data_IF_408297476101
#
_entry.id   IF_408297476101
#
_cell.length_a   1.000
_cell.length_b   1.000
_cell.length_c   1.000
_cell.angle_alpha   90.00
_cell.angle_beta   90.00
_cell.angle_gamma   90.00
#
_symmetry.space_group_name_H-M   'P 1'
#
loop_
_entity.id
_entity.type
_entity.pdbx_description
1 polymer ?
#
# COMPACT_ATOMS: atom_id res chain seq x y z
N UNK A 1 30.18 10.02 4.76
CA UNK A 1 28.56 9.62 5.30
C UNK A 1 27.79 10.96 5.27
N UNK A 2 27.47 10.85 4.02
CA UNK A 2 26.25 12.01 3.68
C UNK A 2 25.42 11.71 2.17
N UNK A 3 26.10 11.54 1.21
CA UNK A 3 25.30 11.14 -0.24
C UNK A 3 24.83 9.61 0.07
N UNK A 4 24.68 8.60 0.62
CA UNK A 4 23.94 7.34 0.95
C UNK A 4 22.49 7.59 1.74
N UNK A 5 22.46 8.53 2.35
CA UNK A 5 21.38 9.69 3.24
C UNK A 5 20.10 10.15 2.04
N UNK A 6 21.10 11.14 1.40
CA UNK A 6 20.27 11.47 -0.06
C UNK A 6 19.87 10.60 -0.82
N UNK A 7 20.99 9.52 -1.61
CA UNK A 7 20.02 8.45 -1.89
C UNK A 7 19.07 8.18 -1.91
N UNK A 8 18.94 7.38 -0.63
CA UNK A 8 17.52 7.16 0.23
C UNK A 8 16.29 7.90 0.33
N UNK A 9 16.86 9.23 0.81
CA UNK A 9 15.50 9.97 1.23
C UNK A 9 14.80 10.35 -0.37
N UNK A 10 15.98 10.34 -1.38
CA UNK A 10 15.07 10.75 -2.68
C UNK A 10 14.29 9.31 -3.19
N UNK A 11 15.01 8.09 -3.45
CA UNK A 11 13.96 7.00 -3.35
C UNK A 11 12.81 6.79 -2.74
N UNK A 12 13.21 7.49 -1.36
CA UNK A 12 11.62 7.40 -0.59
C UNK A 12 10.74 8.59 -1.21
N UNK A 13 11.36 9.68 -1.52
CA UNK A 13 10.49 10.23 -2.04
C UNK A 13 10.28 9.92 -3.76
N UNK A 14 10.92 9.22 -4.23
CA UNK A 14 9.87 8.81 -5.60
C UNK A 14 8.73 6.93 -5.48
N UNK A 15 9.32 6.96 -3.92
CA UNK A 15 8.31 5.58 -3.58
C UNK A 15 7.30 6.48 -2.93
N UNK A 16 6.95 7.60 -2.95
CA UNK A 16 5.68 8.43 -2.38
C UNK A 16 4.75 8.62 -3.34
N UNK A 17 5.50 8.65 -4.77
CA UNK A 17 4.51 8.53 -6.09
C UNK A 17 2.99 7.50 -6.02
N UNK A 18 4.03 6.24 -4.98
CA UNK A 18 2.47 5.16 -5.05
C UNK A 18 1.52 5.35 -4.93
N UNK A 19 1.15 6.02 -3.63
CA UNK A 19 -0.25 6.74 -3.56
C UNK A 19 -1.83 7.03 -3.90
N UNK A 20 -1.04 7.48 -5.05
CA UNK A 20 -1.39 8.53 -6.12
C UNK A 20 -0.63 8.62 -7.77
N UNK A 21 -1.02 6.90 -7.96
CA UNK A 21 -0.79 6.36 -9.85
C UNK A 21 -1.58 7.29 -10.44
N UNK A 22 -2.49 8.33 -10.17
CA UNK A 22 -4.10 8.75 -10.84
C UNK A 22 -2.99 10.34 -11.17
N UNK A 23 -2.06 10.38 -10.93
CA UNK A 23 -1.18 11.98 -11.67
C UNK A 23 -0.52 11.79 -12.56
N UNK A 24 -0.52 11.63 -14.02
CA UNK A 24 0.57 11.48 -14.66
C UNK A 24 1.65 12.79 -14.27
N UNK A 25 2.71 12.52 -14.12
CA UNK A 25 3.78 13.56 -14.58
C UNK A 25 4.77 13.12 -14.95
N UNK A 26 4.35 11.79 -16.05
CA UNK A 26 5.14 11.77 -17.20
C UNK A 26 4.22 11.11 -18.41
N UNK A 27 4.30 11.99 -19.27
CA UNK A 27 3.75 11.86 -21.40
C UNK A 27 4.21 10.83 -21.81
N UNK A 28 4.47 10.00 -21.29
CA UNK A 28 5.38 8.77 -22.12
C UNK A 28 4.52 7.62 -22.54
N UNK A 29 3.51 7.44 -21.71
CA UNK A 29 2.69 6.39 -21.57
C UNK A 29 1.57 6.65 -20.51
N UNK A 30 0.63 7.29 -21.42
CA UNK A 30 -0.74 8.30 -20.30
C UNK A 30 -1.51 7.00 -20.68
N UNK A 31 -1.81 6.55 -19.15
CA UNK A 31 -2.86 5.92 -18.51
C UNK A 31 -4.26 6.65 -19.20
N UNK A 32 -5.31 6.53 -19.81
CA UNK A 32 -6.45 7.39 -19.97
C UNK A 32 -7.21 7.62 -18.62
N UNK A 33 -6.85 8.55 -18.00
CA UNK A 33 -7.11 8.84 -16.76
C UNK A 33 -8.89 8.78 -16.32
N UNK A 34 -9.66 8.15 -15.42
CA UNK A 34 -10.90 7.86 -15.04
C UNK A 34 -10.99 10.07 -15.25
N UNK A 35 -12.40 10.07 -15.78
CA UNK A 35 -12.53 11.44 -16.01
C UNK A 35 -12.74 12.48 -15.34
N UNK A 36 -12.43 12.23 -13.90
CA UNK A 36 -13.10 12.75 -12.59
C UNK A 36 -12.28 13.93 -11.94
N UNK A 37 -11.02 14.02 -11.93
CA UNK A 37 -10.08 15.07 -11.20
C UNK A 37 -9.56 15.50 -12.32
N UNK A 38 -9.85 15.17 -13.47
CA UNK A 38 -9.61 16.58 -14.79
C UNK A 38 -10.31 17.68 -14.90
N UNK A 39 -11.42 17.39 -13.78
CA UNK A 39 -12.34 18.88 -13.75
C UNK A 39 -11.50 19.10 -12.08
N UNK A 40 -10.84 19.39 -11.43
CA UNK A 40 -9.98 19.67 -10.86
C UNK A 40 -8.71 20.59 -11.50
N UNK A 41 -8.63 22.59 -11.41
CA UNK A 41 -8.07 22.94 -11.78
C UNK A 41 -6.12 22.90 -10.81
N UNK A 42 -5.44 22.82 -12.46
CA UNK A 42 -3.89 21.94 -12.40
C UNK A 42 -3.18 22.06 -11.29
N UNK A 43 -3.21 23.62 -10.07
CA UNK A 43 -2.97 23.82 -9.50
C UNK A 43 -3.27 23.53 -7.93
N UNK A 44 -4.56 23.37 -7.66
CA UNK A 44 -5.55 22.83 -6.65
C UNK A 44 -5.26 21.05 -6.77
N UNK A 45 -5.10 20.36 -8.18
CA UNK A 45 -4.84 19.40 -8.32
C UNK A 45 -3.17 18.74 -7.72
N UNK A 46 -2.55 19.71 -7.59
CA UNK A 46 -0.78 19.54 -7.90
C UNK A 46 -0.86 19.58 -6.16
N UNK A 47 -1.51 20.29 -5.50
CA UNK A 47 -1.51 20.47 -4.18
C UNK A 47 -2.23 19.44 -3.32
N UNK A 48 -3.25 18.89 -3.64
CA UNK A 48 -4.02 17.74 -3.49
C UNK A 48 -3.07 16.51 -3.13
N UNK A 49 -2.34 16.44 -4.29
CA UNK A 49 -1.20 15.75 -4.45
C UNK A 49 -0.01 15.45 -3.20
N UNK A 50 0.48 16.79 -3.15
CA UNK A 50 1.22 17.04 -2.38
C UNK A 50 0.29 16.47 -0.93
N UNK A 51 -0.56 17.10 -0.37
CA UNK A 51 -1.32 16.87 0.81
C UNK A 51 -1.00 15.12 1.32
N UNK A 52 -1.73 14.56 0.39
CA UNK A 52 -1.89 13.42 0.20
C UNK A 52 -0.66 12.39 0.43
N UNK A 53 0.46 12.73 -0.21
CA UNK A 53 1.78 12.16 -0.21
C UNK A 53 2.53 12.34 1.45
N UNK A 54 2.32 13.36 1.82
CA UNK A 54 2.39 14.17 3.43
C UNK A 54 1.51 13.89 4.28
N UNK A 55 0.59 13.05 4.07
CA UNK A 55 -0.11 12.06 5.10
C UNK A 55 0.57 11.37 5.98
N UNK A 56 0.63 11.95 7.15
CA UNK A 56 1.70 10.58 8.04
C UNK A 56 0.82 9.65 8.09
N UNK A 57 1.86 8.43 8.50
CA UNK A 57 1.10 7.06 8.79
C UNK A 57 0.04 6.84 9.72
N UNK A 58 -0.90 6.02 9.42
CA UNK A 58 -2.47 6.60 10.45
C UNK A 58 -1.29 5.96 11.74
N UNK A 59 -1.83 6.55 12.92
CA UNK A 59 -1.50 6.18 14.79
C UNK A 59 -2.32 4.77 15.12
N UNK A 60 -3.38 4.63 14.68
CA UNK A 60 -3.33 3.49 14.73
C UNK A 60 -2.97 1.96 14.74
N UNK A 61 -2.40 1.63 13.14
CA UNK A 61 -1.33 0.83 12.33
C UNK A 61 -0.16 0.59 13.39
N UNK A 62 0.63 2.54 13.73
CA UNK A 62 1.70 2.61 14.76
C UNK A 62 1.71 2.04 15.89
N UNK A 63 0.44 2.15 17.08
CA UNK A 63 0.00 1.99 17.78
C UNK A 63 -0.10 0.06 18.02
N UNK A 64 -0.36 -0.60 16.83
CA UNK A 64 -0.54 -1.56 16.91
C UNK A 64 1.15 -2.53 16.84
N UNK A 65 1.86 -2.01 15.80
CA UNK A 65 2.69 -2.44 15.54
C UNK A 65 3.95 -2.26 16.72
N UNK A 66 4.34 -0.49 17.44
CA UNK A 66 4.50 -0.51 18.67
C UNK A 66 4.61 -1.33 19.47
N UNK A 67 3.09 -1.33 20.09
CA UNK A 67 2.62 -2.29 21.14
C UNK A 67 2.71 -3.81 21.37
N UNK A 68 3.11 -4.43 20.31
CA UNK A 68 3.05 -5.88 19.75
C UNK A 68 4.76 -6.17 19.42
N UNK A 69 5.61 -5.02 18.95
CA UNK A 69 6.83 -4.92 18.79
C UNK A 69 7.16 -5.25 20.04
N UNK A 70 6.96 -4.21 21.04
CA UNK A 70 7.90 -3.89 22.23
C UNK A 70 7.39 -5.31 23.03
N UNK A 71 6.46 -5.45 23.04
CA UNK A 71 6.13 -7.07 24.00
C UNK A 71 7.16 -8.02 23.66
N UNK A 72 7.05 -8.55 22.35
CA UNK A 72 7.75 -9.66 21.39
C UNK A 72 9.22 -9.65 21.54
N UNK A 73 9.96 -8.12 21.20
CA UNK A 73 11.30 -8.09 21.04
C UNK A 73 11.71 -8.05 22.95
N UNK A 74 10.90 -7.15 23.78
CA UNK A 74 11.46 -7.48 25.25
C UNK A 74 11.73 -8.91 25.86
N UNK A 75 10.49 -10.18 25.30
CA UNK A 75 10.91 -11.09 25.64
C UNK A 75 11.84 -11.97 25.17
N UNK A 76 12.14 -11.56 23.78
CA UNK A 76 13.34 -12.44 22.98
C UNK A 76 14.75 -11.82 23.32
N UNK A 77 15.18 -10.38 23.86
CA UNK A 77 15.81 -9.73 24.91
C UNK A 77 15.89 -10.41 26.21
N UNK A 78 14.93 -10.75 26.47
CA UNK A 78 15.05 -11.29 27.95
C UNK A 78 15.62 -12.64 27.99
N UNK A 79 15.40 -13.22 27.03
CA UNK A 79 15.47 -15.01 27.04
C UNK A 79 15.90 -15.22 25.35
N UNK A 80 16.68 -14.94 24.67
CA UNK A 80 17.07 -15.17 23.13
C UNK A 80 17.26 -16.51 23.00
N UNK A 81 17.59 -16.95 23.90
CA UNK A 81 17.40 -18.61 23.22
C UNK A 81 15.86 -19.94 23.53
N UNK A 82 15.56 -19.14 24.04
CA UNK A 82 13.70 -19.91 24.20
C UNK A 82 12.78 -19.27 23.53
N UNK A 83 12.70 -17.82 23.28
CA UNK A 83 12.15 -16.77 22.70
C UNK A 83 11.65 -16.79 21.62
N UNK A 84 10.97 -16.73 21.12
CA UNK A 84 10.43 -16.22 19.31
C UNK A 84 11.58 -15.21 19.20
N UNK A 85 12.47 -15.01 18.02
CA UNK A 85 13.18 -14.09 17.04
C UNK A 85 13.22 -13.67 16.16
N UNK A 86 11.44 -13.31 15.60
CA UNK A 86 10.95 -13.01 14.72
C UNK A 86 9.56 -12.50 15.02
N UNK A 87 9.20 -11.27 14.58
CA UNK A 87 8.02 -10.65 14.36
C UNK A 87 7.83 -10.09 12.79
N UNK A 88 6.00 -10.41 12.58
CA UNK A 88 5.91 -10.52 10.90
C UNK A 88 4.76 -9.34 11.09
N UNK A 89 5.16 -8.51 10.10
CA UNK A 89 3.82 -7.32 9.62
C UNK A 89 2.90 -7.67 8.72
N UNK A 90 1.83 -7.55 8.30
CA UNK A 90 1.16 -8.44 7.73
C UNK A 90 0.07 -7.14 7.11
N UNK A 91 0.24 -6.61 6.23
CA UNK A 91 -0.29 -5.54 5.11
C UNK A 91 -1.42 -5.83 4.14
N UNK A 92 -2.54 -5.16 4.09
CA UNK A 92 -3.10 -5.36 2.46
C UNK A 92 -2.05 -5.37 1.17
N UNK A 93 -2.40 -6.22 0.46
CA UNK A 93 -1.22 -6.14 -1.19
C UNK A 93 -1.25 -4.80 -1.69
N UNK A 94 -2.31 -3.94 -1.47
CA UNK A 94 -2.18 -2.61 -1.78
C UNK A 94 -1.84 -1.60 -0.91
N UNK A 95 -1.46 -2.28 0.27
CA UNK A 95 -0.51 -1.07 1.11
C UNK A 95 0.67 -1.61 1.78
N UNK A 96 1.71 -0.38 1.42
CA UNK A 96 3.48 -0.31 2.14
C UNK A 96 3.49 -0.08 2.96
N UNK A 97 3.77 -2.01 3.75
CA UNK A 97 4.51 -1.96 5.00
C UNK A 97 5.98 -0.67 5.70
N UNK A 98 6.81 -1.20 4.12
CA UNK A 98 7.90 -0.34 3.93
C UNK A 98 7.92 0.82 4.32
N UNK A 99 7.05 1.86 4.51
CA UNK A 99 6.77 3.09 4.53
C UNK A 99 7.04 3.29 6.73
N UNK A 100 5.91 2.12 6.95
CA UNK A 100 6.17 2.38 8.54
C UNK A 100 7.47 2.04 9.12
N UNK A 101 7.98 0.89 8.33
CA UNK A 101 9.81 0.27 8.52
C UNK A 101 10.81 1.41 8.51
N UNK A 102 10.67 1.93 7.65
CA UNK A 102 11.62 3.03 7.36
C UNK A 102 11.65 4.61 7.89
N UNK A 103 9.59 5.09 8.09
CA UNK A 103 10.18 6.49 8.47
C UNK A 103 9.98 6.48 10.33
N UNK A 104 9.41 4.93 11.09
CA UNK A 104 9.20 5.05 12.02
C UNK A 104 10.72 4.29 13.18
N UNK A 105 10.54 3.29 12.78
CA UNK A 105 11.58 2.18 13.64
C UNK A 105 12.53 2.24 13.44
N UNK A 106 13.17 2.96 12.84
CA UNK A 106 14.81 3.85 12.41
C UNK A 106 14.52 4.65 13.64
N UNK A 107 13.95 5.78 13.14
CA UNK A 107 13.98 7.38 13.90
C UNK A 107 13.72 7.32 15.38
N UNK A 108 12.92 6.46 15.69
CA UNK A 108 12.28 6.55 16.74
C UNK A 108 12.16 5.15 18.03
N UNK A 109 11.89 4.13 17.24
CA UNK A 109 12.01 2.85 18.16
C UNK A 109 13.25 2.11 18.58
N UNK A 110 14.43 2.42 17.47
CA UNK A 110 15.97 1.61 17.57
C UNK A 110 16.22 2.68 18.10
N UNK A 111 16.02 4.03 18.26
CA UNK A 111 17.26 4.78 19.97
C UNK A 111 16.88 4.50 20.73
N UNK A 112 15.02 4.62 21.28
CA UNK A 112 14.59 4.31 22.36
C UNK A 112 15.01 3.41 22.50
N UNK A 113 15.25 1.98 22.05
CA UNK A 113 15.83 0.68 22.44
C UNK A 113 16.84 0.17 22.56
N UNK A 114 18.18 1.52 22.04
CA UNK A 114 19.41 1.23 21.55
C UNK A 114 19.95 0.19 21.18
N UNK A 115 19.42 -0.29 20.04
CA UNK A 115 19.74 -1.60 19.12
C UNK A 115 20.10 -1.17 17.55
N UNK A 116 21.00 -1.71 17.09
CA UNK A 116 21.30 -1.44 15.90
C UNK A 116 20.54 -2.57 14.58
N UNK A 117 19.71 -1.44 14.28
CA UNK A 117 18.44 -1.67 12.89
C UNK A 117 19.28 -1.86 11.81
N UNK A 118 19.02 -3.06 11.29
CA UNK A 118 19.72 -3.47 9.72
C UNK A 118 19.07 -3.73 8.72
N UNK A 119 18.32 -2.45 8.15
CA UNK A 119 17.26 -3.22 6.95
C UNK A 119 17.87 -3.72 5.46
N UNK A 120 17.32 -4.68 5.66
CA UNK A 120 17.83 -4.82 3.61
C UNK A 120 17.41 -4.05 2.98
N UNK A 121 18.39 -3.26 2.03
CA UNK A 121 18.51 -2.52 0.82
C UNK A 121 17.76 -3.12 -0.32
N UNK A 122 16.78 -3.74 0.03
CA UNK A 122 15.30 -4.02 -0.98
C UNK A 122 14.95 -3.09 -1.84
N UNK A 123 15.53 -2.18 -2.52
CA UNK A 123 15.04 -0.91 -3.35
C UNK A 123 13.63 -1.47 -4.02
N UNK A 124 13.73 -2.35 -4.80
CA UNK A 124 13.43 -3.50 -5.63
C UNK A 124 13.38 -4.76 -5.48
N UNK A 125 11.80 -5.58 -6.26
CA UNK A 125 12.10 -7.06 -6.49
C UNK A 125 13.88 -7.30 -7.15
N UNK A 126 14.56 -8.05 -6.64
CA UNK A 126 16.05 -8.70 -7.51
C UNK A 126 15.16 -9.31 -8.40
N UNK A 127 16.05 -9.25 -9.55
CA UNK A 127 15.69 -10.19 -10.56
C UNK A 127 15.85 -12.16 -9.70
N UNK A 128 14.89 -12.73 -10.43
CA UNK A 128 14.86 -13.64 -10.22
C UNK A 128 16.30 -14.62 -9.87
N UNK A 129 16.63 -14.70 -10.59
CA UNK A 129 18.20 -15.37 -10.70
C UNK A 129 19.17 -15.11 -9.53
N UNK A 130 18.84 -14.16 -8.67
CA UNK A 130 19.65 -13.43 -8.48
C UNK A 130 19.30 -12.89 -6.49
N UNK A 131 17.91 -13.47 -6.57
CA UNK A 131 17.47 -13.69 -5.17
C UNK A 131 18.15 -13.73 -3.80
N UNK A 132 18.38 -15.20 -3.87
CA UNK A 132 19.12 -15.90 -2.98
C UNK A 132 20.79 -14.93 -2.69
N UNK A 133 21.18 -14.77 -4.05
CA UNK A 133 22.33 -14.31 -4.23
C UNK A 133 22.85 -12.54 -3.52
N UNK A 134 21.58 -11.99 -3.86
CA UNK A 134 21.49 -10.71 -2.85
C UNK A 134 21.13 -10.74 -1.81
N UNK A 135 19.93 -11.77 -1.46
CA UNK A 135 20.19 -12.28 0.68
C UNK A 135 21.36 -12.38 0.92
N UNK A 136 21.91 -13.54 0.24
CA UNK A 136 23.77 -13.88 0.89
C UNK A 136 24.46 -12.50 0.95
N UNK A 137 24.47 -11.98 -0.11
CA UNK A 137 25.59 -10.69 -0.02
C UNK A 137 24.84 -9.46 1.33
N UNK A 138 23.80 -9.25 1.34
CA UNK A 138 23.26 -8.31 2.34
C UNK A 138 23.48 -9.28 3.65
N UNK A 139 23.28 -10.27 4.07
CA UNK A 139 22.98 -11.39 5.08
C UNK A 139 24.01 -12.12 5.62
N UNK A 140 25.22 -12.35 4.68
CA UNK A 140 26.43 -13.41 5.47
C UNK A 140 27.76 -12.30 5.27
N UNK A 141 27.71 -11.45 4.36
CA UNK A 141 28.75 -10.39 4.11
C UNK A 141 29.27 -9.90 5.60
N UNK A 142 28.46 -9.46 5.97
CA UNK A 142 28.78 -8.61 7.48
C UNK A 142 28.85 -9.32 9.02
N UNK A 143 28.90 -10.90 8.57
CA UNK A 143 29.60 -11.66 9.93
C UNK A 143 30.77 -11.71 10.41
N UNK A 144 31.59 -11.29 9.38
CA UNK A 144 32.82 -11.71 9.12
C UNK A 144 33.39 -10.42 9.81
N UNK A 145 32.83 -9.24 10.13
CA UNK A 145 32.80 -7.99 10.65
C UNK A 145 32.72 -7.89 12.11
N UNK A 146 32.02 -8.72 12.94
CA UNK A 146 30.98 -8.20 14.25
C UNK A 146 32.01 -9.07 15.49
N UNK A 147 33.43 -8.73 16.03
CA UNK A 147 33.65 -8.76 17.12
C UNK A 147 33.17 -8.47 18.14
N UNK A 148 32.89 -8.83 18.93
CA UNK A 148 31.86 -8.73 19.93
C UNK A 148 29.68 -8.85 19.77
N UNK A 149 29.32 -9.69 20.11
CA UNK A 149 28.24 -10.27 20.94
C UNK A 149 27.16 -9.15 21.27
N UNK A 150 26.51 -7.69 20.39
CA UNK A 150 25.80 -7.37 20.46
C UNK A 150 24.60 -7.65 19.74
N UNK A 151 22.97 -7.74 20.01
CA UNK A 151 22.09 -7.93 19.90
C UNK A 151 22.04 -7.21 18.52
N UNK A 152 21.36 -7.82 17.18
CA UNK A 152 21.12 -7.30 15.77
C UNK A 152 19.55 -7.64 15.41
N UNK A 153 19.22 -6.38 14.96
CA UNK A 153 17.88 -6.37 14.71
C UNK A 153 17.97 -6.28 12.92
N UNK A 154 17.24 -7.20 12.48
CA UNK A 154 17.40 -7.22 10.86
C UNK A 154 15.84 -7.23 9.80
N UNK A 155 15.44 -6.27 9.38
CA UNK A 155 14.32 -5.65 9.26
C UNK A 155 14.33 -6.23 7.34
N UNK A 156 13.35 -7.20 7.03
CA UNK A 156 13.13 -7.36 5.77
C UNK A 156 11.96 -6.69 5.88
N UNK A 157 12.14 -6.06 4.38
CA UNK A 157 10.83 -4.75 4.46
C UNK A 157 10.07 -5.52 3.66
N UNK A 158 9.75 -6.03 2.81
CA UNK A 158 8.78 -6.77 1.85
C UNK A 158 9.40 -8.36 1.58
N UNK A 159 9.03 -8.94 2.30
CA UNK A 159 9.07 -10.36 2.66
C UNK A 159 8.38 -11.05 0.99
N UNK A 160 7.67 -10.39 -0.02
CA UNK A 160 7.55 -10.73 -1.15
C UNK A 160 8.19 -10.71 -1.87
N UNK A 161 9.23 -10.11 -2.22
CA UNK A 161 10.45 -9.82 -2.88
C UNK A 161 11.65 -10.58 -2.79
N UNK A 162 11.37 -11.27 -1.79
CA UNK A 162 12.24 -12.77 -1.50
C UNK A 162 11.62 -14.04 -2.28
N UNK A 163 10.65 -14.19 -3.48
CA UNK A 163 10.19 -15.18 -3.80
C UNK A 163 9.48 -14.77 -4.77
N UNK A 164 9.16 -15.63 -5.86
CA UNK A 164 9.09 -15.58 -6.78
C UNK A 164 7.56 -16.81 -7.22
N UNK A 165 6.74 -17.22 -7.72
CA UNK A 165 6.13 -18.56 -7.73
C UNK A 165 6.25 -19.26 -9.38
N UNK A 166 7.66 -19.56 -9.02
CA UNK A 166 7.78 -20.38 -10.98
C UNK A 166 8.45 -21.80 -9.91
N UNK A 167 9.81 -22.13 -11.07
CA UNK A 167 10.36 -23.19 -10.57
C UNK A 167 11.32 -22.52 -10.19
N UNK A 168 12.02 -22.89 -9.76
CA UNK A 168 12.80 -22.75 -8.68
C UNK A 168 12.38 -20.89 -7.79
N UNK A 169 11.76 -20.26 -7.81
CA UNK A 169 11.41 -19.24 -7.39
C UNK A 169 11.61 -19.23 -5.39
N UNK A 170 11.09 -20.69 -4.71
CA UNK A 170 11.40 -20.32 -3.49
C UNK A 170 12.65 -20.47 -2.79
N UNK A 171 13.57 -20.55 -3.01
CA UNK A 171 14.84 -20.68 -2.78
C UNK A 171 15.21 -19.70 -1.75
N UNK A 172 14.63 -18.18 -1.96
CA UNK A 172 15.05 -17.32 -0.95
C UNK A 172 14.25 -17.81 0.17
N UNK A 173 12.94 -18.12 0.17
CA UNK A 173 12.27 -18.77 1.55
C UNK A 173 12.92 -19.55 2.08
N UNK A 174 13.82 -20.75 1.45
CA UNK A 174 14.42 -21.93 1.96
C UNK A 174 15.68 -21.57 2.79
N UNK A 175 16.15 -20.47 2.10
CA UNK A 175 17.41 -19.75 3.08
C UNK A 175 16.72 -19.13 4.11
N UNK A 176 15.87 -18.27 3.75
CA UNK A 176 15.55 -17.44 4.70
C UNK A 176 14.84 -18.23 6.26
N UNK A 177 14.25 -19.63 5.96
CA UNK A 177 13.75 -20.45 6.85
C UNK A 177 14.70 -20.77 8.08
N UNK A 178 15.96 -21.54 7.13
CA UNK A 178 17.29 -21.84 7.87
C UNK A 178 18.09 -20.74 8.65
N UNK A 179 17.96 -19.18 7.92
CA UNK A 179 18.65 -18.54 8.95
C UNK A 179 17.53 -17.92 10.38
N UNK A 180 16.46 -18.45 10.24
CA UNK A 180 15.67 -17.98 11.54
C UNK A 180 15.51 -18.77 12.55
N UNK A 181 15.99 -20.09 11.69
CA UNK A 181 16.48 -21.23 12.93
C UNK A 181 17.75 -21.43 13.38
N UNK A 182 18.49 -20.81 13.00
CA UNK A 182 20.30 -20.87 13.20
C UNK A 182 20.72 -19.83 13.83
N UNK A 183 20.04 -18.47 13.85
CA UNK A 183 20.83 -17.59 14.96
C UNK A 183 20.02 -17.11 15.74
N UNK A 184 19.72 -17.16 16.73
CA UNK A 184 19.27 -17.08 18.29
C UNK A 184 19.78 -15.39 18.82
N UNK A 185 20.63 -14.90 17.63
CA UNK A 185 21.38 -13.39 18.60
C UNK A 185 20.87 -12.55 17.70
N UNK A 186 19.98 -12.68 16.43
CA UNK A 186 19.55 -11.69 15.98
C UNK A 186 18.14 -11.93 15.91
N UNK A 187 17.17 -10.93 16.62
CA UNK A 187 16.02 -10.07 15.53
C UNK A 187 15.11 -10.05 14.74
N UNK A 188 14.67 -10.64 14.03
CA UNK A 188 14.09 -10.79 12.75
C UNK A 188 12.45 -9.63 12.46
N UNK A 189 12.60 -8.38 11.71
CA UNK A 189 11.30 -7.46 12.09
C UNK A 189 10.89 -7.92 10.31
N UNK A 190 9.72 -8.24 9.99
CA UNK A 190 9.07 -8.85 8.67
C UNK A 190 8.00 -8.24 8.25
N UNK A 191 8.20 -7.51 7.10
CA UNK A 191 7.03 -7.02 6.62
C UNK A 191 6.40 -7.97 5.67
N UNK A 192 5.07 -8.07 5.56
CA UNK A 192 4.83 -9.20 4.17
C UNK A 192 3.59 -8.73 4.14
N UNK A 193 2.82 -8.88 2.20
CA UNK A 193 1.70 -9.01 1.80
C UNK A 193 0.60 -9.93 2.69
N UNK A 194 -0.19 -10.02 2.85
CA UNK A 194 -0.84 -11.05 3.70
C UNK A 194 -1.43 -12.23 2.61
N UNK A 195 -2.16 -11.65 1.33
CA UNK A 195 -1.74 -12.97 0.21
C UNK A 195 -0.72 -13.85 0.26
N UNK A 196 0.46 -12.75 -0.10
CA UNK A 196 1.93 -13.66 0.10
C UNK A 196 2.16 -14.45 1.03
N UNK A 197 1.76 -14.29 2.53
CA UNK A 197 2.22 -15.38 3.50
C UNK A 197 1.00 -16.15 3.55
N UNK A 198 0.26 -16.33 3.07
CA UNK A 198 -1.01 -17.23 3.18
C UNK A 198 -0.73 -18.07 2.10
N UNK A 199 -0.07 -17.73 0.91
CA UNK A 199 0.40 -18.33 -0.01
C UNK A 199 1.82 -19.26 0.77
N UNK A 200 2.97 -18.84 1.02
CA UNK A 200 3.73 -18.66 1.94
C UNK A 200 3.26 -20.07 2.33
N UNK A 201 2.48 -19.55 3.93
CA UNK A 201 1.74 -20.90 4.77
C UNK A 201 1.02 -22.10 4.14
N UNK A 202 0.98 -21.99 2.59
CA UNK A 202 0.15 -22.96 1.99
C UNK A 202 1.26 -23.88 1.58
N UNK A 203 2.50 -22.90 0.72
CA UNK A 203 3.56 -23.99 -0.21
C UNK A 203 4.67 -24.65 0.72
N UNK A 204 5.03 -23.93 1.95
CA UNK A 204 6.37 -23.93 2.45
C UNK A 204 6.29 -23.93 3.76
N UNK A 205 5.34 -23.63 4.34
CA UNK A 205 4.47 -23.90 6.24
C UNK A 205 5.52 -22.48 7.21
N UNK A 206 5.64 -21.20 6.09
CA UNK A 206 6.42 -20.24 6.44
C UNK A 206 6.54 -19.44 8.06
N UNK A 207 5.11 -19.70 8.15
CA UNK A 207 5.02 -19.51 9.84
C UNK A 207 4.89 -20.13 10.86
N UNK A 208 5.59 -21.11 10.81
CA UNK A 208 6.15 -22.44 11.46
C UNK A 208 7.44 -21.48 11.85
N UNK A 209 8.42 -20.85 10.68
CA UNK A 209 9.50 -20.73 11.61
C UNK A 209 9.48 -18.91 12.21
N UNK A 210 8.11 -18.52 11.88
CA UNK A 210 8.10 -17.34 12.59
C UNK A 210 7.47 -17.67 13.93
N UNK A 211 8.08 -16.60 14.81
CA UNK A 211 7.08 -16.59 16.22
C UNK A 211 5.87 -15.48 16.15
N UNK A 212 6.09 -14.56 16.04
CA UNK A 212 4.79 -13.66 15.87
C UNK A 212 4.17 -13.14 14.40
N UNK A 213 2.90 -12.53 14.53
CA UNK A 213 2.65 -11.99 13.16
C UNK A 213 1.26 -11.34 14.09
N UNK A 214 1.56 -9.95 13.47
CA UNK A 214 0.24 -9.00 13.53
C UNK A 214 -0.41 -8.80 12.42
N UNK A 215 -2.01 -8.44 11.95
CA UNK A 215 -2.44 -8.28 10.90
C UNK A 215 -2.17 -7.14 11.36
N UNK A 216 -2.12 -6.43 10.04
CA UNK A 216 -2.74 -4.56 10.64
C UNK A 216 -4.16 -4.07 11.08
N UNK A 217 -4.67 -3.55 11.89
CA UNK A 217 -6.06 -3.13 11.94
C UNK A 217 -7.10 -2.48 11.31
N UNK A 218 -8.24 -2.68 10.70
CA UNK A 218 -8.67 -2.42 10.11
C UNK A 218 -8.99 -0.92 10.94
N UNK A 219 -9.01 0.53 9.67
CA UNK A 219 -9.15 1.64 10.17
C UNK A 219 -10.73 1.80 9.90
N UNK A 220 -11.06 1.98 11.41
CA UNK A 220 -12.59 2.72 11.50
C UNK A 220 -13.12 4.25 11.07
N UNK A 221 -14.34 4.18 10.48
CA UNK A 221 -14.95 5.77 10.04
C UNK A 221 -13.92 7.01 11.08
N UNK A 222 -14.12 6.63 12.26
CA UNK A 222 -13.43 8.04 13.50
C UNK A 222 -11.80 7.79 13.19
N UNK A 223 -11.19 6.97 12.64
CA UNK A 223 -9.60 6.96 12.66
C UNK A 223 -9.50 7.62 11.16
N UNK A 224 -10.22 7.02 10.07
CA UNK A 224 -10.28 7.34 8.63
C UNK A 224 -10.37 9.54 8.51
N UNK A 225 -11.50 9.39 9.45
CA UNK A 225 -11.96 11.16 9.89
C UNK A 225 -10.68 11.83 10.86
N UNK A 226 -10.11 11.19 11.84
CA UNK A 226 -8.85 11.78 12.28
C UNK A 226 -7.70 12.46 11.25
N UNK A 227 -7.83 10.95 11.23
CA UNK A 227 -6.12 11.10 9.98
C UNK A 227 -6.41 12.34 8.76
N UNK A 228 -7.50 11.80 7.67
CA UNK A 228 -7.60 12.89 6.87
C UNK A 228 -8.23 14.43 7.02
N UNK A 229 -8.11 14.69 8.33
CA UNK A 229 -8.91 15.77 9.01
C UNK A 229 -7.47 17.08 8.35
N UNK A 230 -6.34 17.24 8.21
CA UNK A 230 -5.80 17.78 7.80
C UNK A 230 -5.97 17.84 6.11
N UNK A 231 -6.12 17.26 5.66
CA UNK A 231 -6.25 17.53 4.10
C UNK A 231 -8.06 18.23 3.83
N UNK A 232 -9.00 18.22 4.99
CA UNK A 232 -10.01 18.35 4.69
C UNK A 232 -10.03 19.92 5.05
N UNK A 233 -9.64 20.50 6.43
CA UNK A 233 -9.04 21.79 6.65
C UNK A 233 -8.48 22.81 5.59
N UNK A 234 -7.13 21.62 5.08
CA UNK A 234 -6.52 22.58 3.93
C UNK A 234 -7.06 23.24 2.96
N UNK A 235 -7.97 22.47 2.36
CA UNK A 235 -8.87 22.63 0.94
C UNK A 235 -10.59 22.78 1.51
N UNK A 236 -10.73 22.84 2.24
CA UNK A 236 -11.80 23.27 3.13
C UNK A 236 -13.43 22.31 2.76
N UNK A 237 -12.81 21.03 2.73
CA UNK A 237 -13.91 20.54 1.83
C UNK A 237 -15.17 20.56 2.35
N UNK A 238 -16.63 20.25 1.85
CA UNK A 238 -17.24 20.24 2.06
C UNK A 238 -18.33 18.93 2.39
N UNK A 239 -18.89 18.67 3.48
CA UNK A 239 -19.58 17.24 3.29
C UNK A 239 -21.04 17.45 2.38
N UNK A 240 -21.88 16.57 1.02
CA UNK A 240 -22.93 16.94 0.57
C UNK A 240 -24.01 15.59 1.44
N UNK A 241 -25.20 15.57 1.06
CA UNK A 241 -26.15 14.28 1.39
C UNK A 241 -25.41 13.19 1.14
N UNK A 242 -25.58 11.92 1.94
CA UNK A 242 -25.34 10.57 1.95
C UNK A 242 -26.74 10.13 1.10
N UNK A 243 -26.62 9.34 -0.02
CA UNK A 243 -27.85 8.65 -0.52
C UNK A 243 -27.67 7.60 -0.41
N UNK A 244 -28.58 7.34 0.87
CA UNK A 244 -28.87 5.90 1.81
C UNK A 244 -29.31 5.19 0.44
N UNK A 245 -29.51 4.36 -0.09
CA UNK A 245 -29.97 3.43 -0.89
C UNK A 245 -31.20 2.75 0.17
N UNK A 246 -31.81 2.67 -0.01
CA UNK A 246 -33.56 1.96 0.80
C UNK A 246 -33.46 0.81 0.71
N UNK A 247 -32.10 0.43 -0.20
CA UNK A 247 -31.92 -1.17 -0.37
C UNK A 247 -30.63 -1.88 0.45
N UNK A 248 -30.01 -0.96 1.64
CA UNK A 248 -29.13 -2.04 2.61
C UNK A 248 -29.72 -2.70 4.19
N UNK A 249 -29.80 -4.01 3.82
CA UNK A 249 -30.27 -4.70 5.20
C UNK A 249 -29.75 -4.01 6.13
N UNK A 250 -29.26 -3.86 6.10
CA UNK A 250 -28.49 -3.09 7.49
C UNK A 250 -29.01 -2.13 8.02
N UNK A 251 -29.52 -1.13 7.94
CA UNK A 251 -30.12 -0.27 8.55
C UNK A 251 -31.51 -0.24 9.23
N UNK A 252 -32.39 -1.44 9.43
CA UNK A 252 -33.01 -2.06 10.50
C UNK A 252 -32.17 -1.53 12.22
N UNK A 253 -31.81 -1.20 12.34
CA UNK A 253 -31.47 -0.16 13.84
C UNK A 253 -30.99 1.29 14.55
N UNK A 254 -32.22 1.72 15.09
CA UNK A 254 -32.25 1.98 16.22
C UNK A 254 -32.95 3.94 15.57
N UNK A 255 -33.45 4.45 16.35
CA UNK A 255 -33.90 6.06 16.26
C UNK A 255 -32.92 6.85 16.90
N UNK A 256 -31.73 6.57 16.84
CA UNK A 256 -31.01 7.18 17.33
C UNK A 256 -29.62 7.80 16.18
N UNK A 257 -30.05 7.51 14.68
CA UNK A 257 -29.32 7.73 13.90
C UNK A 257 -29.53 9.00 12.66
N UNK A 258 -30.66 9.52 13.31
CA UNK A 258 -30.84 11.03 12.85
C UNK A 258 -30.30 12.47 13.12
N UNK A 259 -29.31 12.10 13.64
CA UNK A 259 -28.38 12.97 14.41
C UNK A 259 -26.92 13.07 14.31
N UNK A 260 -26.26 11.95 13.57
CA UNK A 260 -24.95 12.08 12.71
C UNK A 260 -24.64 13.00 11.91
N UNK A 261 -23.47 13.61 12.01
CA UNK A 261 -23.33 14.72 10.86
C UNK A 261 -22.91 13.68 9.70
N UNK A 262 -23.40 14.48 8.73
CA UNK A 262 -22.91 14.01 6.82
C UNK A 262 -21.50 13.68 6.75
N UNK A 263 -20.50 14.10 7.96
CA UNK A 263 -19.15 13.63 7.90
C UNK A 263 -19.04 12.45 8.71
N UNK A 264 -19.75 12.05 9.35
CA UNK A 264 -19.51 10.43 10.60
C UNK A 264 -20.01 9.59 9.31
N UNK A 265 -20.89 10.27 8.51
CA UNK A 265 -22.27 8.76 8.01
C UNK A 265 -20.86 8.45 6.83
N UNK A 266 -19.79 9.92 6.21
CA UNK A 266 -19.42 9.92 5.22
C UNK A 266 -18.17 8.40 5.58
N UNK A 267 -17.63 9.12 6.61
CA UNK A 267 -16.70 8.21 6.87
C UNK A 267 -16.91 6.65 7.27
N UNK A 268 -17.72 6.15 8.06
CA UNK A 268 -18.61 5.23 8.00
C UNK A 268 -18.61 4.15 6.65
N UNK A 269 -18.97 5.26 5.98
CA UNK A 269 -19.49 4.09 4.74
C UNK A 269 -17.82 3.91 3.98
N UNK A 270 -16.64 5.12 4.30
CA UNK A 270 -15.49 5.03 3.30
C UNK A 270 -15.06 3.48 4.28
N UNK A 271 -14.91 3.74 5.34
CA UNK A 271 -14.15 2.56 6.05
C UNK A 271 -14.98 1.38 6.17
N UNK A 272 -16.33 1.16 5.42
CA UNK A 272 -16.64 0.06 4.97
C UNK A 272 -16.04 -0.17 3.58
N UNK A 273 -16.34 0.32 2.65
CA UNK A 273 -15.90 0.37 1.25
C UNK A 273 -14.18 0.30 1.32
N UNK A 274 -13.46 0.53 1.78
CA UNK A 274 -12.10 0.44 1.85
C UNK A 274 -11.56 -0.44 2.57
N UNK A 275 -11.96 -1.32 3.11
CA UNK A 275 -12.04 -2.85 4.26
C UNK A 275 -11.23 -2.37 5.29
N UNK A 276 -11.44 -0.84 5.46
CA UNK A 276 -10.49 -0.22 6.88
C UNK A 276 -8.96 -0.22 5.90
N UNK A 277 -9.35 -0.61 4.86
CA UNK A 277 -7.65 -0.49 4.39
C UNK A 277 -7.29 0.80 3.81
N UNK A 278 -5.86 1.60 4.56
CA UNK A 278 -5.70 3.02 4.37
C UNK A 278 -5.66 3.45 2.91
N UNK A 279 -4.85 2.76 1.44
CA UNK A 279 -4.67 3.40 0.28
C UNK A 279 -5.68 3.15 -0.48
N UNK A 280 -6.91 2.07 -0.04
CA UNK A 280 -7.87 1.82 -0.69
C UNK A 280 -8.76 3.03 0.24
N UNK A 281 -8.87 3.76 1.41
CA UNK A 281 -9.91 4.61 1.77
C UNK A 281 -9.29 6.22 1.50
N UNK A 282 -7.76 6.78 0.89
CA UNK A 282 -7.61 7.26 0.22
C UNK A 282 -8.18 7.51 -1.15
N UNK A 283 -7.86 6.33 -2.11
CA UNK A 283 -8.33 6.70 -3.23
C UNK A 283 -10.10 6.84 -3.60
N UNK A 284 -10.92 6.21 -2.59
CA UNK A 284 -11.89 6.14 -2.65
C UNK A 284 -12.25 7.72 -2.07
N UNK A 285 -11.49 7.88 -0.90
CA UNK A 285 -11.62 9.63 -0.76
C UNK A 285 -11.62 10.59 -1.88
N UNK A 286 -10.64 10.28 -2.68
CA UNK A 286 -10.48 11.35 -3.94
C UNK A 286 -11.46 11.19 -4.75
N UNK A 287 -11.69 10.13 -5.13
CA UNK A 287 -12.32 9.50 -6.14
C UNK A 287 -14.03 9.99 -5.54
N UNK A 288 -14.27 10.24 -4.20
CA UNK A 288 -15.59 10.96 -4.01
C UNK A 288 -15.31 12.80 -3.83
N UNK A 289 -14.21 12.94 -4.77
CA UNK A 289 -14.11 14.65 -4.60
C UNK A 289 -15.20 15.41 -6.11
N UNK A 290 -15.58 16.49 -5.58
CA UNK A 290 -16.52 17.06 -6.67
C UNK A 290 -15.82 18.50 -6.49
N UNK A 291 -15.63 18.95 -7.83
CA UNK A 291 -15.23 20.77 -7.86
C UNK A 291 -16.27 21.33 -8.24
N UNK A 292 -16.75 22.17 -7.65
CA UNK A 292 -18.31 23.62 -7.99
C UNK A 292 -17.41 24.84 -8.78
N UNK A 293 -17.17 24.94 -9.66
CA UNK A 293 -16.77 26.26 -9.83
C UNK A 293 -17.60 27.33 -9.69
N UNK A 294 -17.35 28.70 -9.57
CA UNK A 294 -18.13 29.51 -8.87
C UNK A 294 -18.35 30.16 -10.01
N UNK A 295 -19.92 30.67 -9.81
CA UNK A 295 -20.70 31.00 -10.68
C UNK A 295 -19.98 32.59 -11.51
N UNK A 296 -19.23 33.16 -11.08
CA UNK A 296 -18.43 33.83 -11.87
C UNK A 296 -17.68 33.89 -13.23
N UNK A 297 -17.11 32.75 -13.54
CA UNK A 297 -16.09 32.16 -13.99
C UNK A 297 -16.82 31.32 -15.33
N UNK A 298 -18.13 31.18 -15.55
CA UNK A 298 -18.93 30.44 -16.57
C UNK A 298 -19.46 31.52 -17.14
N UNK A 299 -19.44 32.86 -17.63
CA UNK A 299 -19.68 33.72 -18.23
C UNK A 299 -18.77 34.56 -18.90
N UNK A 300 -18.04 33.70 -19.52
CA UNK A 300 -16.61 34.75 -20.01
C UNK A 300 -16.11 33.97 -21.62
N UNK A 301 -16.72 33.25 -22.33
CA UNK A 301 -16.49 32.41 -22.87
C UNK A 301 -16.69 33.12 -25.05
N UNK A 302 -17.40 34.13 -24.06
CA UNK A 302 -17.91 35.38 -25.73
C UNK A 302 -17.10 36.34 -25.67
N UNK A 303 -15.99 36.60 -25.98
CA UNK A 303 -15.19 37.13 -26.19
C UNK A 303 -13.14 37.39 -26.14
N UNK A 304 -12.91 37.33 -27.50
CA UNK A 304 -11.22 37.44 -27.55
C UNK A 304 -11.66 38.48 -27.63
N UNK A 305 -10.46 39.14 -26.53
CA UNK A 305 -8.98 39.63 -27.09
C UNK A 305 -7.92 39.80 -25.89
N UNK A 306 -6.66 39.85 -26.33
CA UNK A 306 -5.01 39.65 -25.65
C UNK A 306 -5.37 40.39 -24.71
N UNK A 307 -4.73 40.34 -23.68
CA UNK A 307 -3.14 40.23 -23.23
C UNK A 307 -2.68 39.70 -21.65
N UNK A 308 -1.67 39.00 -21.50
CA UNK A 308 -1.14 38.50 -20.55
C UNK A 308 -0.99 39.31 -18.95
N UNK A 309 -1.42 38.71 -18.40
CA UNK A 309 -0.86 38.38 -16.88
C UNK A 309 -1.29 38.15 -15.45
N UNK A 310 -0.90 36.67 -15.13
CA UNK A 310 -1.68 37.11 -13.88
C UNK A 310 -2.60 36.50 -12.82
N UNK A 311 -2.47 34.86 -12.60
CA UNK A 311 -3.41 34.35 -11.61
C UNK A 311 -4.43 33.67 -11.80
N UNK A 312 -4.97 32.41 -12.40
CA UNK A 312 -6.11 31.77 -12.25
C UNK A 312 -6.42 31.77 -10.53
N UNK A 313 -7.06 32.84 -10.08
CA UNK A 313 -7.92 32.43 -8.64
C UNK A 313 -9.30 31.38 -9.60
N UNK A 314 -9.18 30.28 -9.46
CA UNK A 314 -10.24 29.52 -9.32
C UNK A 314 -11.09 29.55 -8.18
N UNK A 315 -12.17 30.08 -7.85
CA UNK A 315 -12.80 30.57 -6.91
C UNK A 315 -13.49 29.18 -6.79
N UNK A 316 -13.41 27.99 -6.76
CA UNK A 316 -14.45 26.89 -6.57
C UNK A 316 -14.05 26.11 -4.97
N UNK A 317 -15.70 25.51 -5.13
CA UNK A 317 -15.64 24.61 -3.72
C UNK A 317 -15.26 23.55 -3.42
N UNK A 318 -14.42 22.83 -2.75
CA UNK A 318 -14.73 21.42 -2.79
C UNK A 318 -15.89 20.59 -2.25
N UNK A 319 -16.68 19.63 -2.94
CA UNK A 319 -17.55 18.82 -1.82
C UNK A 319 -17.21 17.55 -2.43
N UNK A 320 -17.73 16.44 -0.93
CA UNK A 320 -17.36 15.18 -1.09
C UNK A 320 -19.07 14.62 -1.81
N UNK A 321 -19.13 13.87 -2.79
CA UNK A 321 -20.30 13.11 -3.01
C UNK A 321 -20.17 11.88 -2.20
N UNK A 322 -21.25 11.20 -2.17
CA UNK A 322 -21.23 9.55 -1.52
C UNK A 322 -20.35 8.71 -2.05
N UNK A 323 -19.17 8.22 -1.20
CA UNK A 323 -18.37 7.25 -1.72
C UNK A 323 -18.58 5.79 -2.23
N UNK A 324 -18.20 5.45 -3.68
CA UNK A 324 -18.62 4.07 -4.12
C UNK A 324 -17.24 3.64 -4.68
N UNK A 325 -17.48 2.39 -4.96
CA UNK A 325 -15.95 1.85 -5.72
C UNK A 325 -16.49 1.68 -6.99
N UNK A 326 -15.67 1.92 -8.22
CA UNK A 326 -15.95 1.99 -9.64
C UNK A 326 -16.13 0.30 -9.67
N UNK A 327 -16.98 -0.08 -10.74
CA UNK A 327 -17.28 -1.53 -10.87
C UNK A 327 -16.59 -2.27 -11.64
N UNK A 328 -16.26 -3.67 -11.42
CA UNK A 328 -15.13 -4.39 -12.45
C UNK A 328 -15.77 -4.68 -13.49
N UNK A 329 -15.39 -4.43 -14.59
CA UNK A 329 -15.90 -4.98 -15.65
C UNK A 329 -15.60 -6.79 -15.54
N UNK A 330 -16.07 -7.12 -16.67
CA UNK A 330 -16.33 -9.13 -16.57
C UNK A 330 -14.96 -8.97 -17.02
N UNK A 331 -14.49 -9.93 -16.36
CA UNK A 331 -13.20 -10.46 -16.14
C UNK A 331 -13.25 -11.98 -16.57
N UNK A 332 -12.15 -11.83 -17.54
CA UNK A 332 -11.66 -13.74 -17.86
C UNK A 332 -10.58 -14.37 -17.04
N UNK A 333 -10.78 -15.91 -16.95
CA UNK A 333 -9.73 -16.74 -15.97
C UNK A 333 -8.64 -15.90 -16.23
N UNK A 334 -7.58 -15.74 -17.59
CA UNK A 334 -6.74 -15.34 -17.90
C UNK A 334 -6.16 -13.58 -16.93
N UNK A 335 -7.19 -13.02 -16.74
CA UNK A 335 -7.12 -11.35 -15.93
C UNK A 335 -7.08 -12.15 -14.75
N UNK A 336 -7.83 -12.87 -14.26
CA UNK A 336 -8.00 -13.55 -13.06
C UNK A 336 -6.36 -14.18 -12.18
N UNK A 337 -5.57 -15.06 -13.08
CA UNK A 337 -4.52 -15.07 -13.12
C UNK A 337 -3.45 -14.10 -12.90
N UNK A 338 -3.31 -12.81 -13.75
CA UNK A 338 -2.58 -11.84 -13.60
C UNK A 338 -3.09 -11.43 -12.52
N UNK A 339 -3.98 -10.84 -11.76
CA UNK A 339 -4.44 -10.22 -10.91
C UNK A 339 -3.37 -10.78 -10.13
N UNK A 340 -4.07 -12.21 -9.64
CA UNK A 340 -3.85 -12.83 -8.54
C UNK A 340 -1.94 -12.70 -8.83
N UNK A 341 -0.94 -13.26 -9.27
CA UNK A 341 0.40 -12.87 -9.12
C UNK A 341 0.63 -11.58 -8.73
N UNK A 342 -0.32 -10.43 -9.64
CA UNK A 342 0.12 -9.13 -8.75
C UNK A 342 -0.03 -8.94 -7.09
N UNK A 343 -1.32 -9.26 -6.74
CA UNK A 343 -1.33 -9.59 -5.56
C UNK A 343 -0.52 -10.30 -4.33
N UNK A 344 -0.19 -11.80 -5.04
CA UNK A 344 0.55 -12.58 -4.37
C UNK A 344 1.84 -11.90 -4.23
N UNK A 345 2.56 -11.24 -4.86
CA UNK A 345 3.76 -10.81 -5.10
C UNK A 345 3.66 -9.57 -4.91
N UNK A 346 2.55 -8.50 -4.52
CA UNK A 346 2.86 -6.72 -4.93
C UNK A 346 3.71 -6.51 -6.25
N UNK A 347 4.53 -5.89 -6.29
CA UNK A 347 5.45 -4.79 -7.33
C UNK A 347 5.99 -6.20 -8.40
N UNK A 348 5.52 -6.12 -9.63
CA UNK A 348 5.84 -7.04 -10.14
C UNK A 348 6.37 -6.47 -11.25
N UNK A 349 7.50 -6.68 -12.09
CA UNK A 349 7.86 -6.26 -13.86
C UNK A 349 6.91 -7.16 -14.72
N UNK A 350 7.10 -6.58 -15.62
CA UNK A 350 6.10 -7.25 -16.76
C UNK A 350 6.96 -8.84 -17.14
N UNK A 351 8.20 -8.63 -16.72
CA UNK A 351 9.23 -10.29 -17.02
C UNK A 351 8.65 -10.97 -15.83
N UNK A 352 8.80 -10.50 -14.44
CA UNK A 352 8.90 -11.77 -13.57
C UNK A 352 6.88 -12.03 -13.58
N UNK A 353 6.26 -11.04 -13.98
CA UNK A 353 4.83 -11.52 -14.01
C UNK A 353 4.56 -12.56 -14.80
N UNK A 354 5.50 -12.87 -16.00
CA UNK A 354 5.40 -13.75 -17.28
C UNK A 354 6.12 -14.86 -16.82
N UNK A 355 6.97 -14.76 -16.17
CA UNK A 355 7.42 -16.11 -15.38
C UNK A 355 7.21 -16.58 -13.84
N UNK A 356 6.20 -15.89 -13.72
CA UNK A 356 5.39 -16.02 -12.05
C UNK A 356 4.12 -17.07 -13.16
N UNK A 357 3.46 -16.71 -14.41
CA UNK A 357 2.72 -17.36 -14.98
C UNK A 357 2.85 -18.38 -16.06
N UNK A 358 3.99 -18.47 -15.81
CA UNK A 358 4.85 -19.65 -16.75
C UNK A 358 4.40 -19.65 -18.70
N UNK A 359 4.01 -18.05 -18.98
CA UNK A 359 4.01 -17.57 -20.25
C UNK A 359 4.84 -16.84 -20.79
N UNK A 360 4.53 -16.38 -21.94
CA UNK A 360 5.94 -15.41 -22.72
C UNK A 360 5.04 -14.49 -23.00
N UNK A 361 6.30 -12.99 -22.41
CA UNK A 361 5.95 -11.78 -22.30
C UNK A 361 5.28 -11.11 -23.11
N UNK A 362 4.97 -11.16 -24.31
CA UNK A 362 4.51 -11.25 -25.52
C UNK A 362 2.69 -11.26 -24.89
N UNK A 363 2.43 -12.40 -24.30
CA UNK A 363 0.77 -12.54 -24.16
C UNK A 363 0.26 -11.88 -23.23
N UNK A 364 1.28 -11.58 -21.84
CA UNK A 364 0.82 -10.96 -20.50
C UNK A 364 0.72 -10.09 -21.09
N UNK A 365 1.54 -9.06 -22.24
CA UNK A 365 1.81 -7.85 -22.43
C UNK A 365 0.46 -7.03 -23.04
N UNK A 366 0.24 -8.16 -23.80
CA UNK A 366 -1.32 -7.68 -24.82
C UNK A 366 -2.48 -7.79 -23.39
N UNK A 367 -2.95 -8.58 -22.43
CA UNK A 367 -3.84 -8.67 -21.26
C UNK A 367 -3.23 -7.48 -20.49
N UNK A 368 -2.37 -6.76 -19.77
CA UNK A 368 -1.86 -5.80 -19.19
C UNK A 368 -2.16 -5.02 -19.57
N UNK A 369 -2.43 -4.62 -21.09
CA UNK A 369 -2.73 -3.11 -21.33
C UNK A 369 -3.93 -3.08 -21.29
N UNK A 370 -4.83 -4.16 -21.66
CA UNK A 370 -6.08 -4.08 -21.57
C UNK A 370 -6.72 -3.68 -20.03
N UNK A 371 -6.00 -4.77 -18.89
CA UNK A 371 -5.90 -4.02 -17.71
C UNK A 371 -5.60 -2.79 -17.12
N UNK A 372 -4.37 -2.25 -17.58
CA UNK A 372 -4.26 -0.95 -17.68
C UNK A 372 -5.19 0.20 -17.99
N UNK A 373 -5.98 -0.22 -19.35
CA UNK A 373 -6.93 0.77 -20.18
C UNK A 373 -8.48 0.72 -19.25
N UNK A 374 -8.52 -0.28 -18.62
CA UNK A 374 -9.68 -0.38 -17.62
C UNK A 374 -9.38 0.27 -16.07
N UNK A 375 -8.49 0.86 -15.96
CA UNK A 375 -8.06 1.24 -14.67
C UNK A 375 -7.69 0.48 -13.55
N UNK A 376 -7.73 -0.87 -13.63
CA UNK A 376 -7.57 -2.38 -12.74
C UNK A 376 -6.02 -2.23 -12.30
N UNK A 377 -5.06 -2.28 -13.33
CA UNK A 377 -3.76 -2.41 -12.91
C UNK A 377 -2.95 -1.14 -13.24
N UNK A 378 -2.01 -0.43 -12.70
CA UNK A 378 -1.06 0.55 -12.83
C UNK A 378 0.08 0.02 -13.47
N UNK A 379 0.97 1.15 -13.93
CA UNK A 379 2.44 0.98 -14.07
C UNK A 379 3.34 2.17 -13.62
N UNK A 380 4.01 1.89 -12.63
CA UNK A 380 5.14 3.10 -12.71
C UNK A 380 6.59 2.73 -12.42
N UNK A 381 7.38 3.17 -13.50
CA UNK A 381 8.93 2.76 -13.90
C UNK A 381 8.82 1.07 -13.95
N UNK A 382 8.04 1.08 -14.68
CA UNK A 382 7.83 -0.78 -15.55
C UNK A 382 7.53 -1.51 -14.34
N UNK A 383 7.21 -1.29 -12.77
CA UNK A 383 6.24 -2.18 -11.90
C UNK A 383 4.69 -2.08 -12.53
N UNK A 384 4.13 -3.30 -12.34
CA UNK A 384 2.87 -3.48 -11.95
C UNK A 384 2.05 -3.43 -10.79
N UNK A 385 1.07 -3.41 -10.26
CA UNK A 385 0.20 -3.32 -9.28
C UNK A 385 -1.13 -3.23 -9.73
N UNK A 386 -1.84 -3.89 -8.57
CA UNK A 386 -3.24 -3.54 -8.45
C UNK A 386 -3.61 -1.77 -8.08
N UNK A 387 -4.64 -1.00 -9.01
CA UNK A 387 -5.26 0.03 -8.20
C UNK A 387 -5.69 -0.01 -7.19
N UNK A 388 -5.50 0.14 -5.77
CA UNK A 388 -5.85 0.10 -4.77
C UNK A 388 -7.69 0.68 -4.19
N UNK A 389 -8.02 1.35 -5.43
CA UNK A 389 -9.65 1.74 -5.74
C UNK A 389 -10.58 0.05 -6.19
N UNK A 390 -9.81 -0.52 -6.90
CA UNK A 390 -10.15 -1.75 -7.20
C UNK A 390 -9.98 -2.76 -6.78
N UNK A 391 -9.22 -2.59 -5.52
CA UNK A 391 -8.74 -3.84 -4.80
C UNK A 391 -9.88 -4.33 -4.03
N UNK A 392 -10.79 -4.13 -3.15
CA UNK A 392 -11.97 -4.83 -2.66
C UNK A 392 -13.05 -5.66 -3.18
N UNK A 393 -12.72 -5.21 -4.45
CA UNK A 393 -13.53 -5.33 -5.77
C UNK A 393 -13.17 -6.92 -6.41
N UNK A 394 -11.91 -6.96 -6.38
CA UNK A 394 -10.58 -7.39 -7.15
C UNK A 394 -10.63 -9.07 -6.06
N UNK A 395 -10.39 -8.29 -4.56
CA UNK A 395 -10.34 -9.61 -3.60
C UNK A 395 -11.51 -10.53 -3.82
N UNK A 396 -12.80 -9.77 -3.81
CA UNK A 396 -14.20 -10.58 -3.88
C UNK A 396 -14.06 -11.73 -5.04
N UNK A 397 -13.52 -10.98 -6.46
CA UNK A 397 -13.76 -12.02 -7.54
C UNK A 397 -12.59 -13.05 -7.30
N UNK A 398 -11.74 -13.04 -6.91
CA UNK A 398 -10.39 -14.11 -6.74
C UNK A 398 -10.95 -14.66 -5.71
N UNK A 399 -11.57 -14.43 -4.77
CA UNK A 399 -12.01 -15.21 -3.35
C UNK A 399 -13.23 -16.26 -4.18
N UNK A 400 -14.04 -15.48 -4.72
CA UNK A 400 -15.34 -16.67 -5.20
C UNK A 400 -14.97 -17.27 -6.86
N UNK A 401 -13.25 -17.39 -7.13
CA UNK A 401 -12.64 -18.09 -7.92
C UNK A 401 -11.61 -19.09 -7.24
N UNK A 402 -11.92 -18.66 -6.24
CA UNK A 402 -11.07 -20.37 -5.10
C UNK A 402 -9.40 -19.85 -5.36
N UNK A 403 -9.23 -18.94 -5.46
CA UNK A 403 -7.87 -17.90 -4.89
C UNK A 403 -6.90 -17.93 -3.67
N UNK A 404 -6.17 -18.18 -3.05
CA UNK A 404 -6.03 -17.98 -1.85
C UNK A 404 -5.50 -16.90 -1.72
N UNK A 405 -6.39 -15.98 -0.63
CA UNK A 405 -6.86 -14.04 -0.39
C UNK A 405 -6.70 -14.03 0.74
N UNK A 406 -7.45 -14.57 1.56
CA UNK A 406 -7.28 -14.51 3.11
C UNK A 406 -7.80 -15.90 3.81
N UNK A 407 -7.08 -16.70 4.55
CA UNK A 407 -7.63 -17.49 5.35
C UNK A 407 -7.29 -17.50 6.49
N UNK A 408 -8.19 -16.41 7.34
CA UNK A 408 -8.71 -15.66 8.56
C UNK A 408 -9.64 -16.54 9.00
N UNK A 409 -10.19 -17.53 9.58
CA UNK A 409 -10.89 -18.15 10.86
C UNK A 409 -10.84 -17.59 11.31
#
# INVERSE_FOLDING_TARGET
>A
MGGLFEEFQNWLQNSRDFLLSWFPTNQKEAQEPEALLTELPPSLRSKLVAAVENLPINSAELEAIHSRLDEVFKEWRDDPKNADNSFVILTSPVSTVLRILTEDLDDNWAQEHKVSLRPLQLDSRPVQQDIITELRRQIDVQESAIEEKKSEVIVIPNLNWCYLRCFEGLEGIDYLQDLLLQNHSRFWIIGSGLVGWEYLNHVSHFKAYCGNSLVLPKLEGEQLQTWLEPIIDEFEISFGEIDTDDDDPMEAISDSEESRSNQTKYFDRLASLSEGVSSVAVEVFLHSLCYEPAESDIKTETKKTETNTGIEKGSGVLRMKTPDLPLLPRLEQDDLYILYSIVLHGDLTLSALADSLGDRQSLVKGRVRILRRMGIIEQQDDILSVNPIHYPRVKRELDNNNFIIDEFD
#
